data_IF_898606820722
#
_entry.id   IF_898606820722
#
_cell.length_a   1.000
_cell.length_b   1.000
_cell.length_c   1.000
_cell.angle_alpha   90.00
_cell.angle_beta   90.00
_cell.angle_gamma   90.00
#
_symmetry.space_group_name_H-M   'P 1'
#
loop_
_entity.id
_entity.type
_entity.pdbx_description
1 polymer ?
#
# COMPACT_ATOMS: atom_id res chain seq x y z
N UNK A 1 28.30 -3.32 -21.76
CA UNK A 1 28.45 -4.69 -21.68
C UNK A 1 27.56 -4.57 -20.21
N UNK A 2 26.63 -5.64 -20.10
CA UNK A 2 25.38 -5.66 -18.88
C UNK A 2 26.70 -6.39 -17.91
N UNK A 3 26.22 -6.23 -16.86
CA UNK A 3 26.81 -6.80 -15.26
C UNK A 3 26.47 -8.06 -15.54
N UNK A 4 27.44 -9.05 -14.86
CA UNK A 4 26.94 -10.60 -15.46
C UNK A 4 25.86 -10.56 -14.01
N UNK A 5 24.89 -11.39 -14.87
CA UNK A 5 23.46 -11.73 -13.78
C UNK A 5 23.69 -12.67 -12.30
N UNK A 6 23.34 -11.35 -11.86
CA UNK A 6 23.72 -12.17 -10.41
C UNK A 6 22.94 -13.56 -9.64
N UNK A 7 23.77 -14.78 -9.66
CA UNK A 7 23.53 -15.70 -9.54
C UNK A 7 21.97 -15.83 -8.69
N UNK A 8 20.89 -16.19 -9.45
CA UNK A 8 19.51 -15.54 -9.14
C UNK A 8 19.09 -16.89 -7.80
N UNK A 9 19.83 -16.83 -6.33
CA UNK A 9 19.27 -17.39 -5.10
C UNK A 9 17.93 -17.90 -5.78
N UNK A 10 17.95 -18.90 -5.81
CA UNK A 10 17.07 -20.30 -6.07
C UNK A 10 15.74 -19.90 -5.49
N UNK A 11 14.49 -19.12 -6.03
CA UNK A 11 13.50 -18.91 -5.39
C UNK A 11 12.81 -20.48 -4.84
N UNK A 12 13.22 -20.38 -3.65
CA UNK A 12 12.16 -21.91 -2.93
C UNK A 12 11.27 -22.47 -3.50
N UNK A 13 10.77 -23.73 -4.41
CA UNK A 13 9.50 -23.63 -4.92
C UNK A 13 8.51 -23.80 -3.46
N UNK A 14 6.95 -23.29 -3.42
CA UNK A 14 6.40 -23.46 -2.78
C UNK A 14 5.96 -24.83 -2.52
N UNK A 15 6.02 -25.06 -1.16
CA UNK A 15 5.54 -26.62 -0.75
C UNK A 15 3.78 -25.96 -1.04
N UNK A 16 2.93 -27.31 -1.39
CA UNK A 16 1.94 -27.12 -1.11
C UNK A 16 1.33 -27.30 -0.21
N UNK A 17 1.62 -27.01 1.60
CA UNK A 17 1.36 -26.66 2.85
C UNK A 17 2.12 -25.24 2.82
N UNK A 18 2.85 -24.58 2.09
CA UNK A 18 2.88 -22.86 2.31
C UNK A 18 1.93 -22.34 1.34
N UNK A 19 1.62 -22.76 0.19
CA UNK A 19 0.56 -22.51 -0.51
C UNK A 19 -0.92 -22.39 -0.20
N UNK A 20 -1.37 -23.03 0.95
CA UNK A 20 -2.70 -23.88 1.35
C UNK A 20 -2.45 -22.60 2.68
N UNK A 21 -1.66 -22.73 3.39
CA UNK A 21 -1.36 -21.70 4.00
C UNK A 21 -1.42 -20.45 3.97
N UNK A 22 -0.78 -19.92 2.69
CA UNK A 22 -0.69 -18.28 2.92
C UNK A 22 -2.13 -17.88 1.99
N UNK A 23 -2.59 -18.97 1.56
CA UNK A 23 -4.31 -18.69 0.92
C UNK A 23 -5.10 -18.68 1.91
N UNK A 24 -5.12 -19.52 3.03
CA UNK A 24 -6.25 -19.36 3.85
C UNK A 24 -5.54 -18.14 4.81
N UNK A 25 -4.61 -17.68 5.34
CA UNK A 25 -4.39 -16.37 6.23
C UNK A 25 -4.82 -15.32 4.85
N UNK A 26 -4.47 -14.93 3.97
CA UNK A 26 -5.19 -14.27 3.14
C UNK A 26 -6.43 -14.11 2.72
N UNK A 27 -7.50 -14.81 2.75
CA UNK A 27 -8.91 -15.37 3.13
C UNK A 27 -9.36 -14.80 4.65
N UNK A 28 -8.57 -15.48 5.52
CA UNK A 28 -8.70 -14.92 6.74
C UNK A 28 -8.88 -13.43 7.08
N UNK A 29 -7.89 -12.42 6.44
CA UNK A 29 -7.58 -11.50 6.94
C UNK A 29 -8.72 -10.23 5.63
N UNK A 30 -8.86 -10.50 4.59
CA UNK A 30 -9.72 -10.33 3.87
C UNK A 30 -11.09 -10.59 4.53
N UNK A 31 -11.98 -11.71 5.35
CA UNK A 31 -13.25 -11.99 5.39
C UNK A 31 -13.05 -10.76 6.97
N UNK A 32 -11.88 -11.11 7.91
CA UNK A 32 -12.09 -9.27 8.46
C UNK A 32 -12.17 -8.64 8.18
N UNK A 33 -11.36 -8.15 7.35
CA UNK A 33 -11.38 -6.69 6.98
C UNK A 33 -12.97 -6.34 5.96
N UNK A 34 -13.52 -7.55 5.60
CA UNK A 34 -15.05 -7.18 5.10
C UNK A 34 -16.04 -7.14 5.96
N UNK A 35 -15.40 -7.95 7.10
CA UNK A 35 -16.54 -8.01 8.07
C UNK A 35 -16.68 -6.78 9.05
N UNK A 36 -15.57 -6.36 9.34
CA UNK A 36 -15.47 -4.89 10.02
C UNK A 36 -16.36 -4.11 8.79
N UNK A 37 -15.64 -3.93 7.46
CA UNK A 37 -16.99 -3.10 6.85
C UNK A 37 -17.81 -3.02 6.77
N UNK A 38 -18.31 -4.13 6.25
CA UNK A 38 -20.12 -4.72 6.41
C UNK A 38 -20.53 -4.15 7.87
N UNK A 39 -19.83 -4.39 8.78
CA UNK A 39 -21.14 -4.29 10.20
C UNK A 39 -21.21 -2.85 10.59
N UNK A 40 -19.70 -1.93 10.34
CA UNK A 40 -19.74 -0.73 9.93
C UNK A 40 -20.90 -0.10 8.43
N UNK A 41 -20.69 -0.50 7.75
CA UNK A 41 -21.75 -0.30 6.52
C UNK A 41 -23.41 -0.12 7.29
N UNK A 42 -23.43 -1.37 8.03
CA UNK A 42 -24.82 -1.13 8.38
C UNK A 42 -25.31 -0.50 9.48
N UNK A 43 -24.58 0.39 10.45
CA UNK A 43 -24.74 1.33 10.71
C UNK A 43 -24.74 2.67 10.02
N UNK A 44 -24.06 2.83 8.97
CA UNK A 44 -24.57 4.23 8.40
C UNK A 44 -25.65 4.96 8.36
N UNK A 45 -26.50 5.40 8.44
CA UNK A 45 -27.69 6.11 8.21
C UNK A 45 -27.99 7.16 7.15
N UNK A 46 -27.10 7.64 6.58
CA UNK A 46 -27.61 8.90 5.36
C UNK A 46 -25.92 8.64 4.67
N UNK A 47 -26.20 9.03 3.22
CA UNK A 47 -25.04 9.30 2.22
C UNK A 47 -23.56 10.11 2.94
N UNK A 48 -24.05 10.95 3.59
CA UNK A 48 -22.58 11.83 4.23
C UNK A 48 -22.15 10.77 4.89
N UNK A 49 -23.17 10.44 6.06
CA UNK A 49 -22.03 9.28 6.92
C UNK A 49 -21.50 8.29 6.53
N UNK A 50 -21.93 8.14 4.84
CA UNK A 50 -21.23 7.25 4.19
C UNK A 50 -20.13 7.07 3.27
N UNK A 51 -20.27 8.90 2.80
CA UNK A 51 -18.89 9.18 2.67
C UNK A 51 -18.03 10.02 3.30
N UNK A 52 -18.09 10.18 4.69
CA UNK A 52 -17.11 10.98 5.63
C UNK A 52 -17.06 10.17 6.55
N UNK A 53 -18.19 9.07 7.10
CA UNK A 53 -18.38 8.66 8.36
C UNK A 53 -18.72 9.52 9.57
N UNK A 54 -18.79 9.09 10.70
CA UNK A 54 -19.36 10.00 12.06
C UNK A 54 -18.38 10.49 12.67
N UNK A 55 -17.16 11.01 11.77
CA UNK A 55 -16.07 12.11 12.07
C UNK A 55 -15.88 12.72 13.45
N UNK A 56 -16.20 10.88 14.35
CA UNK A 56 -15.49 10.30 15.58
C UNK A 56 -14.66 9.60 15.96
N UNK A 57 -13.99 8.94 14.72
CA UNK A 57 -12.61 8.62 14.47
C UNK A 57 -11.49 9.03 14.99
N UNK A 58 -10.92 8.62 16.22
CA UNK A 58 -9.87 8.98 17.04
C UNK A 58 -8.51 9.01 16.18
N UNK A 59 -7.98 9.39 16.57
CA UNK A 59 -6.31 9.82 16.23
C UNK A 59 -5.66 8.75 15.61
N UNK A 60 -5.79 7.87 16.57
CA UNK A 60 -4.88 6.44 16.26
C UNK A 60 -5.64 5.77 15.18
N UNK A 61 -6.72 5.69 15.03
CA UNK A 61 -7.35 4.45 13.98
C UNK A 61 -7.58 5.49 12.63
N UNK A 62 -7.31 6.48 12.78
CA UNK A 62 -7.16 7.81 11.83
C UNK A 62 -5.61 7.09 10.75
N UNK A 63 -4.66 7.54 12.14
CA UNK A 63 -3.29 6.88 11.83
C UNK A 63 -2.82 5.95 10.98
N UNK A 64 -3.12 5.08 11.85
CA UNK A 64 -3.46 3.65 11.54
C UNK A 64 -4.26 3.02 9.62
N UNK A 65 -5.36 3.87 9.79
CA UNK A 65 -5.56 4.07 8.50
C UNK A 65 -4.92 4.80 7.23
N UNK A 66 -4.45 5.65 7.93
CA UNK A 66 -3.24 6.49 6.95
C UNK A 66 -1.86 5.85 6.64
N UNK A 67 -1.43 4.78 8.26
CA UNK A 67 -0.59 3.95 7.36
C UNK A 67 -0.94 2.83 6.21
N UNK A 68 -1.95 1.78 6.11
CA UNK A 68 -2.19 0.84 5.02
C UNK A 68 -2.65 1.59 3.88
N UNK A 69 -2.82 2.48 4.07
CA UNK A 69 -3.03 3.31 2.72
C UNK A 69 -2.14 3.70 1.66
N UNK A 70 -1.14 3.99 2.68
CA UNK A 70 0.17 4.56 2.54
C UNK A 70 1.23 3.06 1.75
N UNK A 71 0.75 1.91 2.58
CA UNK A 71 1.47 0.92 2.19
C UNK A 71 1.00 0.44 0.81
N UNK A 72 1.99 0.28 -0.15
CA UNK A 72 1.34 -0.41 -1.45
C UNK A 72 2.50 -1.90 -2.25
N UNK A 73 2.48 -1.86 -2.96
CA UNK A 73 3.02 -2.74 -3.90
C UNK A 73 4.48 -1.92 -4.13
N UNK A 74 4.82 -0.63 -4.22
CA UNK A 74 5.99 0.00 -4.42
C UNK A 74 6.66 -0.18 -2.97
N UNK A 75 5.93 0.39 -1.75
CA UNK A 75 6.97 0.89 -0.76
C UNK A 75 7.52 -0.69 -0.22
N UNK A 76 6.50 -1.93 -0.37
CA UNK A 76 7.28 -2.80 0.51
C UNK A 76 8.04 -3.85 -0.92
N UNK A 77 7.35 -4.11 -2.15
CA UNK A 77 8.63 -5.14 -2.93
C UNK A 77 9.66 -3.71 -4.26
N UNK A 78 9.09 -2.28 -4.12
CA UNK A 78 9.60 -1.72 -5.14
C UNK A 78 10.97 -1.64 -3.73
N UNK A 79 10.28 -0.72 -2.73
CA UNK A 79 12.09 -0.58 -1.86
C UNK A 79 13.06 -1.52 -1.73
N UNK A 80 12.29 -3.06 -1.32
CA UNK A 80 13.02 -3.93 -1.34
C UNK A 80 14.00 -4.08 -2.77
N UNK A 81 13.12 -3.97 -3.72
CA UNK A 81 14.00 -4.37 -4.77
C UNK A 81 14.66 -3.58 -5.41
N UNK A 82 15.19 -2.64 -5.00
CA UNK A 82 15.76 -1.15 -4.94
C UNK A 82 16.54 -1.13 -4.39
N UNK A 83 16.43 -1.96 -2.33
CA UNK A 83 17.44 -1.90 -1.48
C UNK A 83 18.03 -2.99 -2.16
N UNK A 84 17.77 -3.98 -2.40
CA UNK A 84 18.46 -5.14 -3.17
C UNK A 84 19.70 -4.77 -4.29
N UNK A 85 19.05 -4.23 -4.83
CA UNK A 85 20.55 -3.49 -5.82
C UNK A 85 21.43 -2.96 -5.59
N UNK A 86 20.66 -1.91 -4.62
CA UNK A 86 21.59 -0.76 -4.87
C UNK A 86 22.45 -0.53 -2.89
N UNK A 87 22.08 -1.75 -2.20
CA UNK A 87 22.19 -1.63 -0.77
C UNK A 87 21.07 -0.52 0.09
N UNK A 88 21.93 0.09 1.14
CA UNK A 88 21.33 0.94 1.96
C UNK A 88 21.25 2.59 1.29
N UNK A 89 21.49 2.46 -0.28
CA UNK A 89 21.47 3.49 -1.00
C UNK A 89 20.33 3.39 -1.67
N UNK A 90 20.05 2.35 -1.74
CA UNK A 90 18.09 2.09 -2.56
C UNK A 90 17.43 2.30 -1.96
N UNK A 91 17.34 2.67 -0.48
CA UNK A 91 16.59 2.91 0.94
C UNK A 91 15.65 4.55 1.01
N UNK A 92 16.64 5.28 0.04
CA UNK A 92 16.33 6.79 0.35
C UNK A 92 15.47 7.43 -0.32
N UNK A 93 14.79 6.77 -1.39
CA UNK A 93 13.14 7.03 -1.42
C UNK A 93 11.93 7.11 -0.72
N UNK A 94 13.10 5.86 0.44
CA UNK A 94 11.54 5.34 1.07
C UNK A 94 11.74 6.21 2.25
N UNK A 95 12.81 6.58 2.63
CA UNK A 95 12.77 7.97 3.63
C UNK A 95 12.24 9.64 3.27
N UNK A 96 12.62 9.94 2.22
CA UNK A 96 12.01 11.24 1.42
C UNK A 96 10.61 11.01 1.03
N UNK A 97 9.59 10.11 0.70
CA UNK A 97 8.67 10.36 0.75
C UNK A 97 7.82 9.78 1.72
N UNK A 98 8.52 9.13 2.58
CA UNK A 98 7.67 9.50 3.72
C UNK A 98 7.10 10.87 4.48
N UNK A 99 8.98 11.27 4.50
CA UNK A 99 8.92 12.52 5.23
C UNK A 99 8.31 13.38 4.58
N UNK A 100 8.06 13.91 3.47
CA UNK A 100 7.40 14.40 2.50
C UNK A 100 5.63 14.18 2.52
N UNK A 101 5.64 12.87 2.69
CA UNK A 101 3.66 12.49 3.11
C UNK A 101 3.66 12.99 4.38
N UNK A 102 4.39 13.10 5.52
CA UNK A 102 3.90 13.47 6.57
C UNK A 102 4.02 14.95 6.81
N UNK A 103 4.85 15.34 6.20
CA UNK A 103 4.96 17.37 6.06
C UNK A 103 3.85 18.02 5.42
N UNK A 104 3.78 17.12 4.17
CA UNK A 104 2.19 17.26 3.41
C UNK A 104 0.86 17.63 4.65
N UNK A 105 1.01 16.06 4.78
CA UNK A 105 -0.30 16.12 6.08
C UNK A 105 -0.36 17.39 7.23
N UNK A 106 0.73 17.65 7.78
CA UNK A 106 1.04 17.92 8.82
C UNK A 106 0.40 20.04 8.10
N UNK A 107 1.27 20.31 6.82
CA UNK A 107 0.82 21.61 6.05
C UNK A 107 -0.71 21.78 5.78
N UNK A 108 -0.70 20.73 4.98
CA UNK A 108 -2.28 20.95 3.94
C UNK A 108 -3.71 19.98 4.81
N UNK A 109 -3.15 19.25 5.96
CA UNK A 109 -4.16 18.71 6.72
C UNK A 109 -5.23 19.74 7.37
N UNK A 110 -4.63 21.15 7.79
CA UNK A 110 -5.63 22.02 8.00
C UNK A 110 -6.00 22.75 7.28
N UNK A 111 -5.37 23.02 5.96
CA UNK A 111 -6.17 23.75 4.53
C UNK A 111 -7.17 22.92 4.41
N UNK A 112 -6.89 21.76 3.71
CA UNK A 112 -8.00 20.88 3.59
C UNK A 112 -9.25 20.50 4.10
N UNK A 113 -9.09 20.75 5.76
CA UNK A 113 -9.94 21.14 6.70
C UNK A 113 -11.51 22.61 6.62
N UNK A 114 -10.24 23.53 6.15
CA UNK A 114 -11.06 24.62 5.60
C UNK A 114 -12.29 24.43 4.18
N UNK A 115 -11.36 23.46 3.32
CA UNK A 115 -11.91 23.18 1.86
C UNK A 115 -13.03 22.53 2.45
N UNK A 116 -13.14 21.32 2.96
CA UNK A 116 -14.34 20.28 3.73
C UNK A 116 -15.56 21.17 3.71
N UNK A 117 -15.08 22.46 5.12
CA UNK A 117 -16.42 23.21 5.23
C UNK A 117 -16.75 23.92 4.52
N UNK A 118 -16.15 24.19 2.78
CA UNK A 118 -16.85 25.02 1.98
C UNK A 118 -17.77 23.64 0.95
N UNK A 119 -17.73 22.58 1.44
CA UNK A 119 -18.67 21.32 0.62
C UNK A 119 -17.69 20.36 0.02
N UNK A 120 -16.23 20.43 0.03
CA UNK A 120 -15.36 19.63 -1.14
C UNK A 120 -14.87 19.00 -0.05
N UNK A 121 -15.55 17.60 -0.96
CA UNK A 121 -15.16 16.10 -0.46
C UNK A 121 -14.30 15.17 -1.41
N UNK A 122 -13.57 15.80 -2.04
CA UNK A 122 -12.40 15.54 -3.34
C UNK A 122 -11.96 16.14 -3.55
N UNK A 123 -10.22 15.94 -3.82
CA UNK A 123 -9.28 17.26 -4.33
C UNK A 123 -9.52 17.89 -5.53
N UNK A 124 -10.51 17.01 -6.73
CA UNK A 124 -10.55 18.03 -7.74
C UNK A 124 -11.87 19.06 -7.45
N UNK A 125 -13.10 18.84 -6.63
CA UNK A 125 -13.46 19.45 -5.53
C UNK A 125 -13.24 20.94 -4.65
N UNK A 126 -11.87 20.47 -4.48
CA UNK A 126 -10.74 21.77 -3.82
C UNK A 126 -10.25 22.69 -4.75
N UNK A 127 -10.21 22.18 -5.83
CA UNK A 127 -9.73 23.19 -7.05
C UNK A 127 -10.81 23.47 -7.53
N UNK A 128 -11.78 23.20 -7.74
CA UNK A 128 -13.19 23.91 -8.16
C UNK A 128 -13.57 24.98 -7.13
N UNK A 129 -13.09 24.20 -6.04
CA UNK A 129 -13.74 25.75 -4.25
C UNK A 129 -12.48 26.85 -4.61
N UNK A 130 -10.81 26.56 -4.60
CA UNK A 130 -10.45 27.08 -4.98
C UNK A 130 -10.39 28.61 -6.45
N UNK A 131 -10.64 27.79 -7.32
CA UNK A 131 -10.37 28.84 -8.36
C UNK A 131 -11.89 29.32 -9.12
N UNK A 132 -12.51 28.78 -8.48
CA UNK A 132 -13.78 29.29 -8.80
C UNK A 132 -14.40 28.40 -10.38
N UNK A 133 -14.04 27.08 -10.63
CA UNK A 133 -14.23 26.55 -12.27
C UNK A 133 -14.40 25.28 -12.18
N UNK A 134 -15.28 25.06 -12.93
CA UNK A 134 -15.98 23.71 -13.50
C UNK A 134 -15.05 23.09 -14.34
N UNK A 135 -14.31 23.85 -14.80
CA UNK A 135 -13.23 22.89 -16.21
C UNK A 135 -11.55 22.37 -15.41
N UNK A 136 -11.45 23.42 -14.31
CA UNK A 136 -10.18 23.17 -13.69
C UNK A 136 -11.11 21.73 -12.62
N UNK A 137 -12.05 21.50 -11.86
CA UNK A 137 -12.33 20.53 -11.52
C UNK A 137 -12.44 19.31 -12.39
N UNK A 138 -12.90 19.39 -13.94
CA UNK A 138 -12.60 18.51 -14.61
C UNK A 138 -11.45 18.02 -15.02
N UNK A 139 -10.61 18.86 -15.67
CA UNK A 139 -8.95 18.36 -15.92
C UNK A 139 -8.79 17.77 -14.06
N UNK A 140 -8.42 18.66 -13.35
CA UNK A 140 -8.09 17.69 -12.25
C UNK A 140 -8.57 16.28 -11.86
N UNK A 141 -9.64 16.03 -12.11
CA UNK A 141 -10.59 14.98 -12.26
C UNK A 141 -9.96 14.09 -12.83
N UNK A 142 -9.95 14.36 -14.68
CA UNK A 142 -9.31 13.75 -15.36
C UNK A 142 -7.80 12.85 -14.95
N UNK A 143 -6.87 14.40 -15.13
CA UNK A 143 -5.55 13.80 -14.24
C UNK A 143 -5.41 13.10 -13.17
N UNK A 144 -6.41 12.92 -12.56
CA UNK A 144 -6.60 11.73 -11.37
C UNK A 144 -6.80 10.96 -11.56
N UNK A 145 -8.10 10.74 -12.51
CA UNK A 145 -7.84 9.29 -13.05
C UNK A 145 -7.28 8.46 -14.18
N UNK A 146 -6.75 9.31 -14.72
CA UNK A 146 -5.33 8.59 -15.34
C UNK A 146 -4.48 8.01 -14.57
N UNK A 147 -3.82 9.19 -13.63
CA UNK A 147 -2.81 8.78 -12.61
C UNK A 147 -3.09 7.61 -11.96
N UNK A 148 -4.42 7.22 -11.04
CA UNK A 148 -4.60 6.21 -10.60
C UNK A 148 -4.64 5.40 -11.34
N UNK A 149 -4.91 4.89 -13.13
CA UNK A 149 -4.90 3.89 -13.13
C UNK A 149 -3.62 3.59 -13.75
N UNK A 150 -2.39 4.04 -13.93
CA UNK A 150 -1.48 3.85 -14.56
C UNK A 150 -0.46 3.47 -12.85
N UNK A 151 -1.35 3.92 -12.04
CA UNK A 151 -0.64 3.06 -10.50
C UNK A 151 -0.96 1.89 -9.97
N UNK A 152 -2.17 1.96 -10.63
CA UNK A 152 -3.09 0.39 -10.58
C UNK A 152 -2.48 -0.35 -11.26
N UNK A 153 -1.91 -0.32 -12.31
CA UNK A 153 -1.07 -1.49 -13.05
C UNK A 153 -0.15 -1.65 -12.45
N UNK A 154 0.99 -1.05 -11.81
CA UNK A 154 1.97 -1.63 -10.87
C UNK A 154 1.75 -2.31 -9.32
N UNK A 155 0.30 -1.89 -8.85
CA UNK A 155 -0.12 -2.56 -7.57
C UNK A 155 -0.73 -4.01 -8.26
N UNK A 156 -1.35 -4.18 -9.31
CA UNK A 156 -1.98 -5.59 -9.82
C UNK A 156 -0.80 -6.47 -9.94
N UNK A 157 0.15 -5.66 -11.35
CA UNK A 157 1.78 -6.72 -10.80
C UNK A 157 2.06 -6.90 -10.01
N UNK A 158 2.45 -6.34 -8.49
CA UNK A 158 2.88 -6.89 -7.49
C UNK A 158 2.05 -8.02 -7.06
N UNK A 159 1.35 -7.58 -6.52
CA UNK A 159 -0.07 -8.98 -6.06
C UNK A 159 0.22 -10.47 -7.16
N UNK A 160 0.05 -10.13 -8.42
CA UNK A 160 0.09 -11.60 -9.62
C UNK A 160 1.99 -11.77 -8.86
N UNK A 161 3.08 -11.26 -9.05
CA UNK A 161 3.99 -11.76 -8.79
C UNK A 161 3.79 -12.54 -7.41
N UNK A 162 3.55 -12.02 -6.61
CA UNK A 162 3.21 -12.48 -4.86
C UNK A 162 2.89 -14.13 -4.72
N UNK A 163 1.50 -13.76 -5.33
CA UNK A 163 0.76 -14.77 -5.80
C UNK A 163 1.32 -15.97 -6.26
N UNK A 164 1.97 -16.27 -7.48
CA UNK A 164 2.73 -16.84 -8.60
C UNK A 164 4.04 -17.25 -7.61
N UNK A 165 4.45 -16.51 -6.67
CA UNK A 165 5.75 -17.39 -6.11
C UNK A 165 5.21 -18.00 -4.81
N UNK A 166 4.08 -17.59 -4.39
CA UNK A 166 3.26 -18.36 -3.22
C UNK A 166 2.68 -19.31 -3.41
N UNK A 167 2.08 -19.84 -4.55
CA UNK A 167 1.30 -20.57 -5.41
C UNK A 167 1.85 -21.57 -6.40
N UNK A 168 2.85 -20.95 -6.91
CA UNK A 168 3.35 -21.60 -8.24
C UNK A 168 2.29 -22.02 -9.57
N UNK A 169 1.55 -20.84 -9.07
CA UNK A 169 0.29 -20.57 -10.33
C UNK A 169 0.87 -19.96 -11.41
N UNK A 170 0.49 -20.02 -12.81
CA UNK A 170 1.21 -19.38 -14.14
C UNK A 170 0.35 -17.98 -13.65
N UNK A 171 1.59 -16.67 -13.90
CA UNK A 171 1.02 -15.56 -13.69
C UNK A 171 0.34 -15.00 -14.05
N UNK A 172 -0.41 -14.93 -15.17
CA UNK A 172 -1.64 -14.92 -15.60
C UNK A 172 -2.74 -15.17 -14.94
N UNK A 173 -2.58 -16.42 -14.53
CA UNK A 173 -4.07 -16.66 -13.73
C UNK A 173 -3.71 -16.43 -12.74
N UNK A 174 -2.69 -15.88 -11.77
CA UNK A 174 -2.73 -15.27 -10.44
C UNK A 174 -3.06 -13.71 -10.82
N UNK A 175 -2.69 -12.97 -11.92
CA UNK A 175 -3.40 -11.89 -11.88
C UNK A 175 -4.45 -11.73 -12.30
N UNK A 176 -5.25 -12.72 -12.88
CA UNK A 176 -6.79 -12.75 -13.05
C UNK A 176 -7.73 -12.95 -11.67
N UNK A 177 -7.06 -14.07 -10.95
CA UNK A 177 -7.59 -14.46 -9.81
C UNK A 177 -7.33 -12.84 -8.78
N UNK A 178 -6.16 -12.14 -8.75
CA UNK A 178 -6.14 -10.98 -7.66
C UNK A 178 -6.72 -9.84 -8.02
N UNK A 179 -7.01 -9.92 -9.29
CA UNK A 179 -8.38 -9.16 -9.90
C UNK A 179 -9.77 -8.95 -9.60
N UNK A 180 -10.10 -10.62 -9.39
CA UNK A 180 -11.33 -10.63 -9.31
C UNK A 180 -12.12 -10.27 -7.96
N UNK A 181 -10.84 -11.39 -6.78
CA UNK A 181 -10.80 -11.21 -5.82
C UNK A 181 -10.96 -9.35 -5.32
N UNK A 182 -10.20 -8.19 -5.72
CA UNK A 182 -9.89 -6.87 -5.68
C UNK A 182 -11.80 -6.29 -6.07
N UNK A 183 -12.28 -6.79 -7.18
CA UNK A 183 -13.45 -6.18 -7.43
C UNK A 183 -14.67 -6.82 -6.20
N UNK A 184 -14.32 -8.07 -6.34
CA UNK A 184 -15.44 -8.85 -4.84
C UNK A 184 -15.61 -7.78 -4.18
N UNK A 185 -13.93 -7.74 -3.97
CA UNK A 185 -13.53 -7.09 -2.02
C UNK A 185 -14.12 -5.55 -2.38
N UNK A 186 -14.09 -4.59 -3.36
CA UNK A 186 -14.70 -3.09 -3.65
C UNK A 186 -15.99 -3.49 -3.19
N UNK A 187 -16.62 -4.13 -4.52
CA UNK A 187 -17.79 -4.19 -4.37
C UNK A 187 -18.70 -4.34 -3.21
N UNK A 188 -18.44 -5.40 -2.37
CA UNK A 188 -18.97 -5.86 -0.75
C UNK A 188 -18.70 -4.59 0.09
N UNK A 189 -17.47 -4.54 -0.01
CA UNK A 189 -16.96 -2.87 1.46
C UNK A 189 -17.56 -1.94 1.10
N UNK A 190 -17.85 -0.95 0.20
CA UNK A 190 -18.76 0.45 0.41
C UNK A 190 -16.90 1.17 0.67
N UNK A 191 -17.52 2.61 0.62
CA UNK A 191 -16.82 3.61 1.27
C UNK A 191 -16.68 3.95 2.55
N UNK A 192 -17.79 4.19 3.48
CA UNK A 192 -17.84 4.41 4.77
C UNK A 192 -17.44 3.43 5.87
N UNK A 193 -17.31 2.13 5.46
CA UNK A 193 -16.80 1.08 6.28
C UNK A 193 -15.13 1.30 6.46
N UNK A 194 -14.41 1.62 5.33
CA UNK A 194 -13.55 1.17 5.10
C UNK A 194 -12.35 1.77 5.79
N UNK A 195 -12.58 2.91 6.72
CA UNK A 195 -11.69 3.33 7.82
C UNK A 195 -11.19 2.62 8.90
N UNK A 196 -12.17 2.03 9.37
CA UNK A 196 -11.50 0.75 10.44
C UNK A 196 -11.24 -0.16 10.21
N UNK A 197 -11.92 -0.92 8.65
CA UNK A 197 -11.14 -2.02 8.15
C UNK A 197 -9.36 -1.72 7.75
N UNK A 198 -9.45 -0.40 7.32
CA UNK A 198 -7.99 -0.06 6.95
C UNK A 198 -7.26 0.32 8.17
N UNK A 199 -7.89 0.80 9.27
CA UNK A 199 -6.72 0.91 10.75
C UNK A 199 -6.60 -0.54 11.15
N UNK A 200 -7.87 -1.71 11.24
CA UNK A 200 -7.50 -3.13 11.32
C UNK A 200 -5.85 -3.21 10.86
N UNK A 201 -6.12 -3.08 8.73
CA UNK A 201 -5.10 -3.75 7.88
C UNK A 201 -3.94 -2.73 8.43
N UNK A 202 -3.72 -1.49 8.91
CA UNK A 202 -2.58 -0.84 9.15
C UNK A 202 -2.08 -1.57 11.09
N UNK A 203 -2.81 -1.96 11.63
CA UNK A 203 -2.19 -2.39 12.93
C UNK A 203 -1.77 -3.50 12.67
N UNK A 204 -2.27 -4.21 11.73
CA UNK A 204 -1.56 -5.57 11.36
C UNK A 204 0.16 -5.40 10.48
N UNK A 205 -0.37 -4.75 9.52
CA UNK A 205 1.00 -4.21 8.87
C UNK A 205 1.98 -3.70 9.92
N UNK A 206 1.52 -2.50 10.47
CA UNK A 206 2.66 -2.43 12.07
C UNK A 206 3.36 -3.56 12.60
N UNK A 207 2.36 -4.10 12.95
CA UNK A 207 2.60 -5.85 13.89
C UNK A 207 3.33 -6.46 13.18
N UNK A 208 2.88 -7.02 12.35
CA UNK A 208 3.51 -7.94 11.13
C UNK A 208 5.10 -7.14 10.90
N UNK A 209 5.01 -6.09 10.13
CA UNK A 209 6.32 -5.38 9.64
C UNK A 209 7.59 -4.98 10.78
N UNK A 210 7.27 -4.56 11.92
CA UNK A 210 8.17 -4.73 12.97
C UNK A 210 8.30 -6.07 13.42
N UNK A 211 7.88 -7.14 13.71
CA UNK A 211 8.07 -8.55 14.12
C UNK A 211 9.55 -8.68 13.26
N UNK A 212 8.06 -9.22 11.77
CA UNK A 212 9.18 -9.08 10.70
C UNK A 212 11.03 -8.61 10.40
N UNK A 213 10.85 -7.34 10.37
CA UNK A 213 11.72 -6.40 10.85
C UNK A 213 13.04 -6.90 11.62
N UNK A 214 12.62 -6.78 12.59
CA UNK A 214 13.13 -6.86 14.18
C UNK A 214 13.91 -8.41 13.57
N UNK A 215 13.22 -9.30 13.64
CA UNK A 215 13.38 -10.80 13.29
C UNK A 215 14.23 -10.90 12.09
N UNK A 216 14.29 -10.95 11.21
CA UNK A 216 15.24 -10.11 10.08
C UNK A 216 16.68 -9.74 10.29
N UNK A 217 17.04 -8.77 11.28
CA UNK A 217 18.15 -8.28 11.42
C UNK A 217 18.46 -8.69 12.54
N UNK A 218 18.24 -9.61 13.39
CA UNK A 218 18.80 -10.84 13.90
C UNK A 218 19.18 -12.38 13.27
N UNK A 219 17.98 -12.97 12.30
CA UNK A 219 18.44 -13.73 11.83
C UNK A 219 19.51 -13.58 10.68
N UNK A 220 20.08 -12.63 10.12
CA UNK A 220 20.66 -11.86 9.36
C UNK A 220 22.59 -12.00 10.32
N UNK A 221 22.74 -11.68 11.50
CA UNK A 221 23.07 -11.57 12.60
C UNK A 221 23.87 -10.45 13.37
N UNK A 222 22.85 -9.33 12.90
CA UNK A 222 23.12 -7.80 13.44
C UNK A 222 23.31 -7.19 12.27
N UNK A 223 22.88 -5.37 12.51
CA UNK A 223 23.49 -4.35 11.83
C UNK A 223 24.74 -4.63 11.19
N UNK A 224 25.95 -4.83 12.21
CA UNK A 224 27.00 -4.88 11.63
C UNK A 224 27.32 -6.08 10.38
N UNK A 225 26.62 -6.56 10.86
CA UNK A 225 26.85 -8.01 9.92
C UNK A 225 26.63 -7.80 8.18
N UNK A 226 25.53 -6.76 8.35
CA UNK A 226 24.65 -6.40 7.79
C UNK A 226 25.65 -5.51 6.41
N UNK A 227 25.71 -4.43 7.44
CA UNK A 227 26.30 -3.47 6.56
C UNK A 227 27.53 -4.14 5.98
N UNK A 228 28.90 -5.15 6.54
CA UNK A 228 29.81 -5.88 6.66
C UNK A 228 29.30 -6.40 5.00
N UNK A 229 28.25 -7.11 4.97
CA UNK A 229 27.92 -7.76 3.59
C UNK A 229 27.41 -6.94 2.19
N UNK A 230 27.28 -6.03 2.72
CA UNK A 230 26.92 -4.94 1.76
C UNK A 230 27.83 -4.32 1.10
N UNK A 231 29.12 -3.74 2.23
CA UNK A 231 30.10 -3.25 1.92
C UNK A 231 31.06 -4.18 0.54
N UNK A 232 31.11 -5.62 1.28
CA UNK A 232 31.68 -6.75 0.53
C UNK A 232 31.06 -6.71 -1.07
N UNK A 233 29.54 -6.53 -1.28
CA UNK A 233 28.67 -6.68 -2.19
C UNK A 233 29.18 -5.61 -3.17
N UNK A 234 29.44 -6.28 -4.56
CA UNK A 234 29.19 -5.12 -5.42
C UNK A 234 28.14 -4.87 -5.88
N UNK A 235 27.98 -3.86 -5.76
CA UNK A 235 26.68 -2.53 -5.96
C UNK A 235 26.59 -2.72 -7.78
N UNK A 236 25.59 -2.44 -8.57
CA UNK A 236 25.36 -1.56 -9.71
C UNK A 236 25.63 -0.22 -9.55
N UNK A 237 26.54 0.78 -9.79
CA UNK A 237 26.53 2.46 -9.72
C UNK A 237 24.43 2.56 -10.04
N UNK A 238 23.90 3.53 -9.70
CA UNK A 238 23.24 4.10 -10.30
C UNK A 238 23.31 4.57 -11.43
N UNK A 239 23.16 4.27 -12.61
CA UNK A 239 23.94 4.90 -13.78
C UNK A 239 24.60 4.17 -14.55
N UNK A 240 24.71 3.05 -14.60
CA UNK A 240 25.57 2.20 -15.29
C UNK A 240 26.68 2.27 -14.47
#
# INVERSE_FOLDING_TARGET
>A
MFPPVVEQVPIPSPTAEFATATMVSITIFLLISAGIGIYLFRKARSYDEWLVGHRDIGPIATGLALTATWMSGWAIFGNAGLSYTYGWSGSWLIGIMNLMGLSLCAVMGYRMRRYAALGARTVPEVARVRFNSRLVQALAGIAMIILLIVYSVGQYKAMASVWTLTTGTPWLGSLVATAILCIVYLAVGGYAGTQLSLAFQGAVFLVVGWIFGIWSIFWAGGPAKIAEAIAAAKFVAPGG
#
